data_IF_782085884028
#
_entry.id   IF_782085884028
#
_cell.length_a   1.000
_cell.length_b   1.000
_cell.length_c   1.000
_cell.angle_alpha   90.00
_cell.angle_beta   90.00
_cell.angle_gamma   90.00
#
_symmetry.space_group_name_H-M   'P 1'
#
loop_
_entity.id
_entity.type
_entity.pdbx_description
1 polymer ?
#
# COMPACT_ATOMS: atom_id res chain seq x y z
N UNK A 1 21.81 -32.27 74.99
CA UNK A 1 22.23 -31.47 74.17
C UNK A 1 22.76 -32.16 72.66
N UNK A 2 22.69 -31.38 71.78
CA UNK A 2 22.21 -30.07 71.15
C UNK A 2 20.54 -30.86 69.73
N UNK A 3 19.85 -29.77 70.31
CA UNK A 3 18.40 -29.92 68.84
C UNK A 3 19.15 -28.50 68.22
N UNK A 4 19.20 -29.22 66.57
CA UNK A 4 19.54 -28.51 65.60
C UNK A 4 18.36 -28.09 64.55
N UNK A 5 17.68 -26.46 64.88
CA UNK A 5 16.45 -26.26 64.27
C UNK A 5 16.75 -26.38 62.58
N UNK A 6 16.03 -26.85 62.16
CA UNK A 6 16.17 -26.87 60.84
C UNK A 6 15.16 -25.63 59.87
N UNK A 7 15.83 -24.65 59.76
CA UNK A 7 15.60 -23.34 59.23
C UNK A 7 16.00 -22.73 58.18
N UNK A 8 16.09 -23.54 57.05
CA UNK A 8 16.95 -23.45 55.59
C UNK A 8 15.87 -24.29 54.76
N UNK A 9 15.01 -23.51 53.80
CA UNK A 9 14.49 -24.11 52.65
C UNK A 9 13.49 -23.09 51.74
N UNK A 10 12.83 -22.00 52.95
CA UNK A 10 11.82 -21.18 51.96
C UNK A 10 12.50 -20.19 51.25
N UNK A 11 13.24 -19.39 51.61
CA UNK A 11 13.95 -18.67 50.95
C UNK A 11 14.69 -18.64 49.50
N UNK A 12 15.53 -20.29 49.32
CA UNK A 12 16.19 -20.68 48.21
C UNK A 12 14.92 -21.10 47.16
N UNK A 13 13.60 -21.73 47.54
CA UNK A 13 12.26 -21.96 46.78
C UNK A 13 12.22 -20.83 46.25
N UNK A 14 12.06 -19.41 46.86
CA UNK A 14 11.43 -18.21 46.33
C UNK A 14 12.28 -17.76 45.45
N UNK A 15 14.04 -17.80 45.54
CA UNK A 15 14.77 -17.23 44.51
C UNK A 15 14.63 -17.93 43.60
N UNK A 16 14.81 -19.05 43.49
CA UNK A 16 14.84 -20.29 42.27
C UNK A 16 13.47 -19.70 41.24
N UNK A 17 12.17 -19.71 41.70
CA UNK A 17 11.31 -19.42 41.01
C UNK A 17 11.32 -17.99 40.45
N UNK A 18 12.05 -16.80 40.96
CA UNK A 18 12.26 -15.46 40.46
C UNK A 18 13.08 -15.45 39.68
N UNK A 19 14.09 -16.68 39.42
CA UNK A 19 15.51 -16.58 38.47
C UNK A 19 14.98 -17.24 37.30
N UNK A 20 13.91 -18.57 37.31
CA UNK A 20 12.99 -19.70 36.56
C UNK A 20 12.13 -18.63 35.36
N UNK A 21 11.96 -17.30 36.38
CA UNK A 21 10.84 -16.47 35.60
C UNK A 21 11.18 -15.06 34.92
N UNK A 22 12.19 -14.83 34.97
CA UNK A 22 13.22 -13.86 34.09
C UNK A 22 13.10 -14.60 33.08
N UNK A 23 13.95 -15.63 32.89
CA UNK A 23 14.91 -16.16 31.66
C UNK A 23 13.97 -16.31 30.63
N UNK A 24 12.14 -16.44 31.04
CA UNK A 24 11.27 -16.85 29.98
C UNK A 24 10.58 -15.49 29.55
N UNK A 25 11.03 -14.54 29.63
CA UNK A 25 10.81 -13.06 29.38
C UNK A 25 11.58 -12.25 28.47
N UNK A 26 12.84 -12.82 28.65
CA UNK A 26 13.81 -12.26 28.02
C UNK A 26 13.73 -12.34 26.55
N UNK A 27 13.57 -13.53 25.76
CA UNK A 27 13.39 -13.83 23.93
C UNK A 27 12.33 -13.09 23.84
N UNK A 28 10.98 -12.68 24.53
CA UNK A 28 9.77 -12.44 24.15
C UNK A 28 10.35 -10.88 23.87
N UNK A 29 10.92 -10.38 25.02
CA UNK A 29 11.35 -8.80 24.54
C UNK A 29 12.45 -8.62 23.29
N UNK A 30 13.31 -9.66 23.00
CA UNK A 30 13.99 -9.76 21.68
C UNK A 30 13.42 -9.52 20.59
N UNK A 31 12.23 -10.16 20.68
CA UNK A 31 11.64 -10.76 19.11
C UNK A 31 10.52 -9.63 19.54
N UNK A 32 9.97 -8.42 20.62
CA UNK A 32 9.36 -7.36 20.68
C UNK A 32 9.95 -6.33 19.86
N UNK A 33 11.26 -6.58 19.76
CA UNK A 33 11.90 -5.51 19.08
C UNK A 33 11.86 -5.43 17.32
N UNK A 34 11.64 -6.68 16.75
CA UNK A 34 11.49 -6.48 15.55
C UNK A 34 10.07 -6.75 15.02
N UNK A 35 9.71 -7.25 15.90
CA UNK A 35 8.05 -7.38 15.57
C UNK A 35 7.66 -5.99 14.72
N UNK A 36 7.69 -4.07 15.66
CA UNK A 36 7.85 -3.47 14.79
C UNK A 36 8.17 -3.07 13.40
N UNK A 37 9.49 -3.61 13.44
CA UNK A 37 10.15 -3.34 12.19
C UNK A 37 9.59 -4.30 10.78
N UNK A 38 9.13 -5.50 11.30
CA UNK A 38 8.55 -6.34 10.58
C UNK A 38 6.83 -5.14 9.74
N UNK A 39 6.28 -4.94 10.69
CA UNK A 39 5.29 -4.38 10.65
C UNK A 39 5.30 -3.00 9.48
N UNK A 40 6.20 -2.58 9.85
CA UNK A 40 6.96 -1.13 8.89
C UNK A 40 7.33 -1.80 7.30
N UNK A 41 8.13 -2.66 7.40
CA UNK A 41 8.39 -3.43 5.99
C UNK A 41 6.74 -4.03 5.60
N UNK A 42 6.35 -4.87 6.17
CA UNK A 42 5.39 -5.26 5.56
C UNK A 42 3.93 -3.90 5.10
N UNK A 43 3.67 -2.80 5.64
CA UNK A 43 3.44 -1.78 5.49
C UNK A 43 3.91 -1.33 4.32
N UNK A 44 5.07 -0.80 4.08
CA UNK A 44 5.81 -0.36 2.95
C UNK A 44 5.80 -1.28 1.93
N UNK A 45 6.18 -2.77 1.84
CA UNK A 45 5.35 -3.64 0.63
C UNK A 45 4.07 -3.20 0.21
N UNK A 46 3.02 -3.23 1.36
CA UNK A 46 1.36 -3.27 0.80
C UNK A 46 1.69 -1.75 -0.04
N UNK A 47 1.39 -0.61 0.62
CA UNK A 47 2.00 0.82 0.38
C UNK A 47 2.28 0.65 -1.40
N UNK A 48 3.57 0.16 -1.67
CA UNK A 48 4.54 -0.12 -2.83
C UNK A 48 3.67 -0.91 -3.64
N UNK A 49 2.69 -2.06 -3.34
CA UNK A 49 1.48 -2.49 -4.25
C UNK A 49 0.51 -1.86 -4.49
N UNK A 50 0.06 -0.44 -3.47
CA UNK A 50 -0.81 0.03 -3.86
C UNK A 50 -0.53 1.22 -5.29
N UNK A 51 0.71 1.54 -4.85
CA UNK A 51 1.08 2.22 -5.92
C UNK A 51 1.13 1.63 -7.41
N UNK A 52 2.04 0.40 -7.15
CA UNK A 52 1.83 -0.25 -8.56
C UNK A 52 0.45 -0.69 -9.22
N UNK A 53 -0.47 -0.94 -8.31
CA UNK A 53 -2.09 -1.15 -8.56
C UNK A 53 -2.39 0.43 -9.05
N UNK A 54 -2.19 1.72 -8.74
CA UNK A 54 -2.37 2.96 -9.47
C UNK A 54 -2.08 2.96 -10.61
N UNK A 55 -0.66 3.02 -10.90
CA UNK A 55 -0.27 2.79 -11.70
C UNK A 55 -1.19 2.23 -13.31
N UNK A 56 -1.40 0.92 -12.51
CA UNK A 56 -1.78 -0.27 -13.64
C UNK A 56 -3.34 0.48 -13.53
N UNK A 57 -3.75 1.11 -13.16
CA UNK A 57 -5.30 1.51 -13.26
C UNK A 57 -5.22 2.60 -13.62
N UNK A 58 -4.44 3.55 -14.21
CA UNK A 58 -4.15 4.87 -14.44
C UNK A 58 -4.04 4.54 -15.95
N UNK A 59 -3.24 3.44 -16.65
CA UNK A 59 -2.78 3.13 -17.65
C UNK A 59 -3.64 2.41 -18.36
N UNK A 60 -4.53 1.68 -17.73
CA UNK A 60 -5.99 1.71 -18.13
C UNK A 60 -7.26 2.51 -18.90
N UNK A 61 -7.27 3.58 -17.70
CA UNK A 61 -7.92 4.53 -17.63
C UNK A 61 -7.40 5.26 -19.42
N UNK A 62 -6.28 5.60 -19.33
CA UNK A 62 -5.54 6.82 -20.30
C UNK A 62 -5.73 5.97 -22.07
N UNK A 63 -5.16 4.65 -21.44
CA UNK A 63 -5.86 3.65 -22.64
C UNK A 63 -7.59 3.92 -23.99
N UNK A 64 -8.14 3.58 -22.38
CA UNK A 64 -9.73 3.73 -22.72
C UNK A 64 -9.95 4.85 -23.10
N UNK A 65 -9.74 5.73 -22.87
CA UNK A 65 -10.33 6.83 -22.65
C UNK A 65 -9.31 7.35 -23.89
N UNK A 66 -8.08 7.48 -24.24
CA UNK A 66 -7.50 7.33 -25.70
C UNK A 66 -8.25 6.67 -27.04
N UNK A 67 -8.83 5.79 -26.76
CA UNK A 67 -9.52 5.18 -27.39
C UNK A 67 -10.90 5.79 -28.00
N UNK A 68 -11.58 6.01 -27.00
CA UNK A 68 -13.10 6.41 -26.92
C UNK A 68 -13.15 7.94 -28.16
N UNK A 69 -12.20 8.78 -27.84
CA UNK A 69 -11.57 9.80 -28.06
C UNK A 69 -11.41 9.63 -29.44
N UNK A 70 -10.55 9.04 -30.14
CA UNK A 70 -10.02 9.05 -31.08
C UNK A 70 -11.47 7.95 -32.14
N UNK A 71 -12.29 7.80 -31.20
CA UNK A 71 -13.43 7.36 -32.39
C UNK A 71 -14.81 8.50 -32.26
N UNK A 72 -14.40 9.20 -31.79
CA UNK A 72 -15.18 10.46 -31.45
C UNK A 72 -16.33 10.56 -30.40
N UNK A 73 -16.11 9.84 -29.60
CA UNK A 73 -16.43 9.20 -28.65
C UNK A 73 -16.66 10.45 -27.27
N UNK A 74 -16.79 9.85 -25.86
CA UNK A 74 -16.66 10.59 -24.58
C UNK A 74 -15.73 9.46 -24.02
N UNK A 75 -14.35 10.06 -24.33
CA UNK A 75 -12.95 9.44 -23.89
C UNK A 75 -12.90 9.61 -22.10
N UNK A 76 -13.33 11.14 -21.76
CA UNK A 76 -13.89 11.15 -20.19
C UNK A 76 -14.21 10.08 -19.45
N UNK A 77 -16.07 9.98 -19.65
CA UNK A 77 -16.55 8.52 -19.13
C UNK A 77 -16.06 7.64 -18.99
N UNK A 78 -15.40 7.23 -20.54
CA UNK A 78 -14.59 5.87 -20.93
C UNK A 78 -13.18 5.53 -19.96
N UNK A 79 -12.29 6.50 -19.79
CA UNK A 79 -11.68 6.54 -19.32
C UNK A 79 -11.84 6.30 -17.50
N UNK A 80 -12.93 7.00 -16.96
CA UNK A 80 -13.52 7.36 -15.94
C UNK A 80 -14.02 5.25 -15.56
N UNK A 81 -14.80 5.30 -16.13
CA UNK A 81 -15.87 4.14 -16.42
C UNK A 81 -14.82 2.55 -15.95
N UNK A 82 -13.47 2.70 -16.54
CA UNK A 82 -12.64 1.97 -16.85
C UNK A 82 -11.80 1.66 -15.56
N UNK A 83 -11.72 2.41 -15.32
CA UNK A 83 -10.79 2.28 -13.36
C UNK A 83 -11.88 2.20 -12.01
N UNK A 84 -10.98 1.94 -11.47
CA UNK A 84 -12.06 1.62 -9.93
C UNK A 84 -12.33 2.65 -9.55
N UNK A 85 -13.36 2.86 -8.98
CA UNK A 85 -14.22 3.89 -8.54
C UNK A 85 -13.46 4.58 -7.31
N UNK A 86 -13.49 3.71 -6.50
CA UNK A 86 -12.80 3.82 -5.04
C UNK A 86 -11.01 5.23 -5.59
N UNK A 87 -10.63 4.90 -6.67
CA UNK A 87 -9.72 5.91 -6.86
C UNK A 87 -10.02 7.40 -7.35
N UNK A 88 -11.22 7.66 -7.52
CA UNK A 88 -11.51 8.53 -8.12
C UNK A 88 -10.65 9.57 -9.21
N UNK A 89 -10.22 8.54 -10.17
CA UNK A 89 -9.61 8.85 -11.73
C UNK A 89 -10.15 10.44 -12.45
N UNK A 90 -9.03 11.32 -12.23
CA UNK A 90 -9.17 12.43 -12.89
C UNK A 90 -8.79 12.01 -14.45
N UNK A 91 -9.45 12.12 -15.30
CA UNK A 91 -9.31 12.17 -16.88
C UNK A 91 -9.32 13.20 -17.93
N UNK A 92 -8.24 13.51 -18.38
CA UNK A 92 -8.16 14.47 -19.33
C UNK A 92 -7.91 13.76 -20.58
N UNK A 93 -9.13 14.16 -21.61
CA UNK A 93 -9.26 13.07 -22.68
C UNK A 93 -9.83 14.26 -23.86
N UNK A 94 -9.08 15.43 -24.14
CA UNK A 94 -9.23 16.56 -24.97
C UNK A 94 -9.41 15.96 -26.54
N UNK A 95 -10.52 16.16 -27.27
CA UNK A 95 -11.09 15.69 -28.54
C UNK A 95 -9.36 15.86 -29.81
N UNK A 96 -10.18 14.65 -30.57
CA UNK A 96 -8.77 14.70 -30.95
C UNK A 96 -8.43 15.64 -32.29
N UNK A 97 -7.55 15.99 -31.97
CA UNK A 97 -6.75 17.84 -33.20
C UNK A 97 -5.50 16.97 -34.19
N UNK A 98 -6.39 16.73 -35.68
CA UNK A 98 -5.31 15.97 -36.27
C UNK A 98 -5.43 14.77 -36.53
N UNK A 99 -4.58 14.27 -36.73
CA UNK A 99 -3.84 12.81 -36.80
C UNK A 99 -3.73 11.55 -35.70
N UNK A 100 -3.58 12.68 -34.40
CA UNK A 100 -3.71 11.51 -33.08
C UNK A 100 -4.49 12.21 -32.02
N UNK A 101 -4.59 11.47 -31.40
CA UNK A 101 -5.69 11.89 -30.18
C UNK A 101 -4.63 11.71 -28.62
N UNK A 102 -4.27 11.99 -27.51
CA UNK A 102 -4.00 11.50 -26.46
C UNK A 102 -4.55 12.29 -25.37
N UNK A 103 -4.84 11.11 -24.35
CA UNK A 103 -5.74 10.97 -23.45
C UNK A 103 -4.49 10.42 -21.74
N UNK A 104 -4.88 11.53 -20.76
CA UNK A 104 -4.05 11.57 -19.39
C UNK A 104 -5.03 11.14 -18.43
N UNK A 105 -4.64 10.26 -17.62
CA UNK A 105 -5.47 10.19 -16.73
C UNK A 105 -4.31 9.85 -15.43
N UNK A 106 -4.70 10.70 -14.03
CA UNK A 106 -4.36 10.41 -12.88
C UNK A 106 -5.17 10.03 -11.91
N UNK A 107 -4.51 9.35 -10.92
CA UNK A 107 -4.88 8.33 -10.01
C UNK A 107 -4.55 8.95 -8.85
N UNK A 108 -5.24 8.95 -7.87
CA UNK A 108 -5.09 9.55 -6.08
C UNK A 108 -4.34 7.99 -5.37
N UNK A 109 -3.56 7.49 -4.77
CA UNK A 109 -3.47 6.19 -4.36
C UNK A 109 -3.26 6.89 -2.50
N UNK A 110 -3.87 6.08 -1.89
CA UNK A 110 -4.06 6.70 -0.37
C UNK A 110 -2.99 6.23 0.15
N UNK A 111 -2.57 7.09 1.71
CA UNK A 111 -1.46 6.61 2.22
C UNK A 111 -2.10 5.44 2.82
N UNK A 112 -1.16 4.15 3.42
CA UNK A 112 -1.86 3.35 4.88
C UNK A 112 -1.20 3.92 5.94
N UNK A 113 -0.24 3.94 6.10
CA UNK A 113 0.83 4.59 6.93
C UNK A 113 0.26 6.36 7.06
N UNK A 114 -0.18 6.93 8.61
CA UNK A 114 -0.57 7.90 8.89
C UNK A 114 0.07 8.91 8.75
N UNK A 115 1.28 8.97 8.53
CA UNK A 115 2.57 9.99 8.52
C UNK A 115 2.41 10.01 7.34
N UNK A 116 2.42 9.39 6.20
CA UNK A 116 2.52 10.32 4.70
C UNK A 116 1.21 10.33 3.95
N UNK A 117 1.26 11.15 3.20
CA UNK A 117 0.85 11.73 2.37
C UNK A 117 0.47 10.79 1.25
N UNK A 118 -1.05 10.99 0.70
CA UNK A 118 -1.39 10.49 -0.65
C UNK A 118 -0.32 10.85 -1.94
N UNK A 119 -0.37 9.88 -2.49
CA UNK A 119 0.06 9.83 -3.46
C UNK A 119 -0.48 9.96 -5.33
N UNK A 120 -0.41 11.04 -5.98
CA UNK A 120 -0.53 11.01 -7.19
C UNK A 120 -0.11 10.54 -8.28
N UNK A 121 -0.64 9.57 -9.30
CA UNK A 121 -0.03 8.84 -10.33
C UNK A 121 -0.19 9.30 -11.34
N UNK A 122 0.25 9.80 -12.74
CA UNK A 122 -0.31 9.79 -13.70
C UNK A 122 0.41 8.95 -14.85
N UNK A 123 -0.65 8.68 -15.92
CA UNK A 123 -0.25 8.02 -17.34
C UNK A 123 -1.11 8.78 -17.97
N UNK A 124 0.03 8.13 -19.17
CA UNK A 124 -0.84 8.83 -20.89
C UNK A 124 -0.95 7.82 -21.92
N UNK A 125 -1.49 8.27 -22.69
CA UNK A 125 -1.76 7.17 -23.87
C UNK A 125 -2.21 7.90 -25.23
N UNK A 126 -1.25 7.86 -25.65
CA UNK A 126 -1.76 8.27 -27.46
C UNK A 126 -2.32 7.55 -28.45
N UNK A 127 -2.93 7.82 -29.30
CA UNK A 127 -3.91 6.72 -30.45
C UNK A 127 -4.15 7.65 -31.56
N UNK A 128 -4.02 6.96 -33.15
CA UNK A 128 -3.97 8.02 -34.19
C UNK A 128 -5.22 7.84 -33.85
N UNK A 129 -6.08 8.72 -34.62
CA UNK A 129 -7.53 9.10 -35.04
C UNK A 129 -8.00 8.46 -36.52
N UNK A 130 -9.26 7.80 -36.44
CA UNK A 130 -9.90 6.95 -37.56
C UNK A 130 -10.34 8.35 -38.16
N UNK A 131 -9.85 9.41 -38.72
CA UNK A 131 -10.11 9.83 -39.97
C UNK A 131 -10.08 9.42 -41.12
N UNK A 132 -10.97 8.55 -41.61
CA UNK A 132 -11.03 7.60 -42.98
C UNK A 132 -10.80 9.46 -43.87
N UNK A 133 -10.08 9.25 -45.04
CA UNK A 133 -9.95 10.12 -45.76
C UNK A 133 -11.05 10.35 -46.83
#
# INVERSE_FOLDING_TARGET
>A
MRTRTRTRSLRGRLANRVREKRDRGSSILEFTGFLPILIIIGLACIQLGLIGYGINQAGTGARAAARATSLGGDGQTAGIDSVSDWLNPQVDAPPGAGETTTATVTVTVPAIIPLFDSWPVTRRATMPNDQDD
#
